data_IF_727812625025
#
_entry.id   IF_727812625025
#
_cell.length_a   1.000
_cell.length_b   1.000
_cell.length_c   1.000
_cell.angle_alpha   90.00
_cell.angle_beta   90.00
_cell.angle_gamma   90.00
#
_symmetry.space_group_name_H-M   'P 1'
#
loop_
_entity.id
_entity.type
_entity.pdbx_description
1 polymer ?
#
# COMPACT_ATOMS: atom_id res chain seq x y z
N UNK A 1 -18.37 -7.00 -7.83
CA UNK A 1 -17.45 -6.61 -7.00
C UNK A 1 -16.37 -7.65 -6.20
N UNK A 2 -15.09 -7.19 -5.86
CA UNK A 2 -13.94 -8.10 -4.85
C UNK A 2 -13.54 -7.51 -3.48
N UNK A 3 -14.17 -8.23 -2.97
CA UNK A 3 -13.48 -7.91 -1.65
C UNK A 3 -12.25 -8.20 -0.84
N UNK A 4 -11.06 -7.48 -0.97
CA UNK A 4 -9.83 -8.17 -0.06
C UNK A 4 -9.46 -7.63 1.02
N UNK A 5 -9.20 -8.76 2.17
CA UNK A 5 -8.92 -8.25 3.57
C UNK A 5 -7.57 -8.65 3.40
N UNK A 6 -6.69 -7.93 4.09
CA UNK A 6 -5.43 -7.93 4.31
C UNK A 6 -5.17 -6.59 4.66
N UNK A 7 -3.10 -6.78 4.64
CA UNK A 7 -2.36 -5.81 5.00
C UNK A 7 -1.83 -4.53 4.20
N UNK A 8 -1.91 -3.49 4.39
CA UNK A 8 -1.15 -2.03 3.61
C UNK A 8 -0.55 -1.77 4.81
N UNK A 9 1.15 -1.78 3.95
CA UNK A 9 1.94 -0.95 4.98
C UNK A 9 2.69 -0.14 3.48
N UNK A 10 3.86 0.48 4.05
CA UNK A 10 4.78 1.30 3.43
C UNK A 10 6.04 0.53 3.62
N UNK A 11 6.29 0.39 2.21
CA UNK A 11 7.52 -0.56 1.52
C UNK A 11 8.94 0.73 2.28
N UNK A 12 10.03 0.00 2.68
CA UNK A 12 11.45 0.67 2.37
C UNK A 12 12.54 0.70 1.34
N UNK A 13 12.65 0.72 0.05
CA UNK A 13 13.14 0.28 -0.65
C UNK A 13 14.47 0.86 -1.13
N UNK A 14 15.94 -0.14 -0.50
CA UNK A 14 17.07 0.39 -0.85
C UNK A 14 17.44 0.35 -2.19
N UNK A 15 18.36 0.84 -2.79
CA UNK A 15 18.83 0.60 -4.20
C UNK A 15 20.21 -0.05 -3.95
N UNK A 16 20.30 -1.07 -4.08
CA UNK A 16 22.13 -1.71 -4.12
C UNK A 16 23.09 -1.01 -5.24
N UNK A 17 24.05 -0.35 -4.95
CA UNK A 17 24.75 0.11 -5.41
C UNK A 17 26.47 -0.57 -5.44
N UNK A 18 27.60 -0.56 -5.68
CA UNK A 18 28.59 -1.32 -5.26
C UNK A 18 29.12 -0.68 -4.11
N UNK A 19 29.05 -1.56 -2.67
CA UNK A 19 29.15 -1.57 -1.66
C UNK A 19 29.47 0.16 -1.25
N UNK A 20 28.65 0.99 -1.02
CA UNK A 20 28.76 2.08 0.20
C UNK A 20 28.11 2.11 1.11
N UNK A 21 28.43 2.07 2.31
CA UNK A 21 27.72 2.29 3.52
C UNK A 21 26.87 3.92 3.28
N UNK A 22 25.80 3.63 3.52
CA UNK A 22 24.30 4.47 3.65
C UNK A 22 23.99 5.01 2.26
N UNK A 23 23.20 3.57 1.82
CA UNK A 23 22.85 4.00 0.81
C UNK A 23 21.23 4.57 0.96
N UNK A 24 21.26 5.30 -0.26
CA UNK A 24 19.43 6.01 -0.84
C UNK A 24 18.64 4.99 -0.52
N UNK A 25 17.64 5.31 0.51
CA UNK A 25 16.11 4.50 0.12
C UNK A 25 15.21 5.31 -0.37
N UNK A 26 13.89 4.76 -0.96
CA UNK A 26 12.48 5.49 -1.45
C UNK A 26 11.47 4.71 -0.73
N UNK A 27 10.65 5.22 -0.92
CA UNK A 27 9.03 4.65 0.00
C UNK A 27 8.41 4.31 -1.24
N UNK A 28 7.07 3.29 -0.85
CA UNK A 28 6.22 3.30 -1.80
C UNK A 28 5.10 1.98 -0.99
N UNK A 29 4.08 2.97 -1.46
CA UNK A 29 3.10 1.74 -0.66
C UNK A 29 3.05 0.26 -1.19
N UNK A 30 2.96 -0.42 -0.27
CA UNK A 30 3.09 -1.79 0.06
C UNK A 30 2.14 -2.57 0.22
N UNK A 31 2.10 -3.76 0.87
CA UNK A 31 1.05 -5.40 1.70
C UNK A 31 0.55 -5.81 0.35
N UNK A 32 0.83 -7.18 0.42
CA UNK A 32 -0.18 -8.41 -0.04
C UNK A 32 -1.08 -7.97 -0.30
N UNK A 33 -2.54 -7.56 0.60
CA UNK A 33 -3.73 -7.08 0.59
C UNK A 33 -3.97 -5.93 -0.56
N UNK A 34 -2.66 -5.20 -0.23
CA UNK A 34 -3.11 -3.73 -0.59
C UNK A 34 -2.47 -4.36 -2.38
N UNK A 35 -1.65 -5.11 -2.84
CA UNK A 35 -1.26 -5.02 -4.02
C UNK A 35 -1.88 -6.07 -4.63
N UNK A 36 -3.01 -7.06 -3.82
CA UNK A 36 -3.67 -7.83 -4.60
C UNK A 36 -4.90 -7.03 -5.01
N UNK A 37 -5.31 -6.10 -4.17
CA UNK A 37 -6.92 -5.05 -4.32
C UNK A 37 -6.18 -4.17 -5.68
N UNK A 38 -5.40 -3.74 -5.81
CA UNK A 38 -4.70 -3.07 -6.68
C UNK A 38 -4.63 -3.86 -8.25
N UNK A 39 -4.19 -4.90 -8.35
CA UNK A 39 -4.09 -5.93 -9.76
C UNK A 39 -5.58 -5.74 -10.07
N UNK A 40 -6.52 -6.39 -8.81
CA UNK A 40 -7.99 -6.97 -9.32
C UNK A 40 -8.88 -5.53 -9.68
N UNK A 41 -8.54 -4.21 -9.03
CA UNK A 41 -8.96 -3.02 -9.61
C UNK A 41 -8.63 -2.70 -11.49
N UNK A 42 -7.36 -2.31 -11.26
CA UNK A 42 -6.34 -2.52 -12.85
C UNK A 42 -7.06 -3.76 -13.82
N UNK A 43 -7.37 -4.95 -13.21
CA UNK A 43 -8.38 -6.09 -14.45
C UNK A 43 -9.72 -5.17 -14.61
N UNK A 44 -10.19 -4.59 -13.92
CA UNK A 44 -11.17 -3.64 -14.50
C UNK A 44 -12.44 -4.38 -13.82
N UNK A 45 -12.28 -4.75 -12.42
CA UNK A 45 -12.82 -5.29 -11.23
C UNK A 45 -13.64 -3.75 -10.06
N UNK A 46 -14.75 -3.83 -9.64
CA UNK A 46 -14.68 -3.16 -8.10
C UNK A 46 -14.52 -3.91 -7.64
N UNK A 47 -13.63 -2.82 -6.81
CA UNK A 47 -13.12 -3.71 -5.58
C UNK A 47 -12.98 -2.91 -4.14
N UNK A 48 -13.56 -3.32 -3.14
CA UNK A 48 -13.52 -3.38 -1.34
C UNK A 48 -12.08 -3.60 -0.93
N UNK A 49 -10.74 -2.69 -0.86
CA UNK A 49 -9.73 -3.02 0.42
C UNK A 49 -10.48 -2.92 1.73
N UNK A 50 -10.37 -4.11 2.78
CA UNK A 50 -10.37 -3.69 3.94
C UNK A 50 -9.01 -4.13 4.83
N UNK A 51 -8.90 -3.13 5.48
CA UNK A 51 -7.15 -2.82 6.14
C UNK A 51 -7.30 -2.14 7.50
N UNK A 52 -6.47 -1.93 7.90
CA UNK A 52 -6.16 -1.05 8.85
C UNK A 52 -4.64 -0.41 8.61
N UNK A 53 -4.76 1.42 8.75
CA UNK A 53 -3.25 1.38 8.74
C UNK A 53 -2.92 2.65 10.43
N UNK A 54 -2.06 2.69 10.72
CA UNK A 54 -1.41 3.64 11.91
C UNK A 54 -2.09 4.89 11.75
N UNK A 55 -2.36 5.78 13.13
CA UNK A 55 -2.58 7.23 12.66
C UNK A 55 -1.55 8.36 12.90
N UNK A 56 -0.47 8.17 11.56
CA UNK A 56 0.87 8.81 11.84
C UNK A 56 0.98 9.23 10.11
N UNK A 57 2.09 9.68 9.87
CA UNK A 57 2.56 10.44 8.92
C UNK A 57 2.80 9.18 7.48
N UNK A 58 2.74 7.91 7.98
CA UNK A 58 2.76 6.83 7.08
C UNK A 58 1.75 5.98 6.21
N UNK A 59 0.25 6.74 7.00
CA UNK A 59 -0.76 6.01 7.22
C UNK A 59 -1.05 6.41 5.18
N UNK A 60 -1.28 7.78 5.48
CA UNK A 60 -1.68 8.71 3.60
C UNK A 60 -0.69 7.65 2.51
N UNK A 61 0.89 8.24 2.66
CA UNK A 61 1.37 7.39 1.50
C UNK A 61 1.57 6.27 1.51
N UNK A 62 0.70 5.24 2.40
CA UNK A 62 0.47 3.77 2.62
C UNK A 62 -0.84 3.38 1.91
N UNK A 63 -1.69 4.28 1.49
CA UNK A 63 -2.95 4.36 0.91
C UNK A 63 -3.24 5.41 -0.60
N UNK A 64 -2.46 6.04 -0.60
CA UNK A 64 -2.09 6.75 -2.05
C UNK A 64 -2.71 6.54 -3.12
N UNK A 65 -2.10 4.86 -3.06
CA UNK A 65 -1.57 4.39 -4.69
C UNK A 65 -2.99 3.79 -5.42
N UNK A 66 -3.49 3.22 -3.49
CA UNK A 66 -5.14 2.48 -3.98
C UNK A 66 -6.23 3.63 -3.83
N UNK A 67 -6.02 4.88 -3.39
CA UNK A 67 -7.39 5.57 -3.75
C UNK A 67 -7.03 6.38 -4.83
N UNK A 68 -5.90 6.60 -5.55
CA UNK A 68 -5.69 7.34 -6.96
C UNK A 68 -6.42 6.11 -7.85
N UNK A 69 -6.03 4.66 -7.96
CA UNK A 69 -6.84 4.18 -8.86
C UNK A 69 -7.84 3.65 -8.67
N UNK A 70 -8.77 3.87 -7.85
CA UNK A 70 -10.36 3.73 -7.38
C UNK A 70 -10.22 2.62 -6.97
N UNK A 71 -9.09 2.42 -6.09
CA UNK A 71 -10.05 0.95 -5.34
C UNK A 71 -10.67 1.68 -3.76
N UNK A 72 -11.80 1.26 -3.82
CA UNK A 72 -12.63 1.56 -2.21
C UNK A 72 -12.03 1.16 -1.39
N UNK A 73 -11.76 1.81 -0.11
CA UNK A 73 -11.30 1.69 1.24
C UNK A 73 -11.78 1.47 2.20
N UNK A 74 -12.09 0.56 3.19
CA UNK A 74 -12.45 0.74 4.46
C UNK A 74 -11.88 0.16 5.52
N UNK A 75 -11.42 1.11 6.07
CA UNK A 75 -10.19 0.81 7.22
C UNK A 75 -10.61 1.33 8.72
N UNK A 76 -10.26 1.17 9.55
CA UNK A 76 -9.79 1.72 11.14
C UNK A 76 -8.43 2.14 11.58
N UNK A 77 -8.40 3.64 11.78
CA UNK A 77 -7.17 3.64 12.50
C UNK A 77 -6.76 2.72 13.39
N UNK A 78 -5.32 1.99 13.62
CA UNK A 78 -4.97 1.87 14.98
C UNK A 78 -4.08 2.62 15.31
N UNK A 79 -4.17 2.98 16.82
CA UNK A 79 -3.53 4.07 17.69
C UNK A 79 -2.11 4.31 17.56
#
# INVERSE_FOLDING_TARGET
MITIFGSTNLDQIGTAGRARAGGTFSMASGGKGANQALAARRAGAKVLHVSTVGDDVFADPATELLRDNGVGLHGSSAF
#
